data_IF_531242980469
#
_entry.id   IF_531242980469
#
_cell.length_a   1.000
_cell.length_b   1.000
_cell.length_c   1.000
_cell.angle_alpha   90.00
_cell.angle_beta   90.00
_cell.angle_gamma   90.00
#
_symmetry.space_group_name_H-M   'P 1'
#
loop_
_entity.id
_entity.type
_entity.pdbx_description
1 polymer ?
#
# COMPACT_ATOMS: atom_id res chain seq x y z
N UNK A 1 -72.77 18.45 5.39
CA UNK A 1 -72.57 17.11 5.95
C UNK A 1 -71.10 16.81 5.13
N UNK A 2 -70.13 17.26 4.93
CA UNK A 2 -68.52 16.88 4.17
C UNK A 2 -67.62 17.00 5.28
N UNK A 3 -67.81 17.30 6.28
CA UNK A 3 -66.85 17.65 7.55
C UNK A 3 -66.21 16.35 8.02
N UNK A 4 -66.34 15.41 7.84
CA UNK A 4 -65.81 14.17 8.12
C UNK A 4 -64.71 13.71 7.44
N UNK A 5 -64.98 13.91 6.31
CA UNK A 5 -63.73 13.56 4.55
C UNK A 5 -62.90 14.48 4.64
N UNK A 6 -63.41 15.91 4.90
CA UNK A 6 -62.04 16.53 4.97
C UNK A 6 -61.33 16.77 6.37
N UNK A 7 -62.14 16.42 7.17
CA UNK A 7 -61.52 16.50 8.86
C UNK A 7 -60.69 14.96 8.64
N UNK A 8 -60.60 13.70 7.95
CA UNK A 8 -59.74 12.50 7.46
C UNK A 8 -59.03 13.36 6.39
N UNK A 9 -59.01 13.47 5.66
CA UNK A 9 -57.65 14.27 4.83
C UNK A 9 -56.97 15.26 5.27
N UNK A 10 -57.31 16.04 6.29
CA UNK A 10 -56.26 16.61 7.26
C UNK A 10 -55.88 15.82 8.26
N UNK A 11 -56.18 15.49 8.69
CA UNK A 11 -55.54 14.30 9.62
C UNK A 11 -54.61 13.34 8.79
N UNK A 12 -54.88 13.04 7.82
CA UNK A 12 -53.83 12.26 6.58
C UNK A 12 -52.76 12.99 6.16
N UNK A 13 -52.99 14.25 5.79
CA UNK A 13 -51.43 15.38 4.99
C UNK A 13 -51.36 15.49 6.00
N UNK A 14 -51.19 16.06 7.40
CA UNK A 14 -50.41 16.18 9.04
C UNK A 14 -49.82 15.10 9.33
N UNK A 15 -50.44 14.07 9.10
CA UNK A 15 -49.48 12.65 9.75
C UNK A 15 -48.23 12.38 8.65
N UNK A 16 -48.74 12.95 7.22
CA UNK A 16 -47.90 12.94 6.05
C UNK A 16 -46.78 13.60 6.43
N UNK A 17 -46.66 15.09 6.62
CA UNK A 17 -46.26 16.05 6.91
C UNK A 17 -45.02 15.63 8.08
N UNK A 18 -45.40 15.54 9.26
CA UNK A 18 -44.89 14.48 10.34
C UNK A 18 -43.62 13.71 10.03
N UNK A 19 -44.25 13.07 8.96
CA UNK A 19 -43.20 11.56 8.44
C UNK A 19 -42.07 12.13 8.05
N UNK A 20 -42.54 13.19 6.81
CA UNK A 20 -41.40 13.73 6.20
C UNK A 20 -40.75 14.93 6.64
N UNK A 21 -41.31 15.07 7.85
CA UNK A 21 -39.75 15.92 8.12
C UNK A 21 -39.04 15.06 9.10
N UNK A 22 -39.67 14.47 9.97
CA UNK A 22 -38.83 12.83 10.48
C UNK A 22 -37.63 12.50 9.48
N UNK A 23 -38.32 11.84 8.24
CA UNK A 23 -37.27 11.72 7.38
C UNK A 23 -36.40 12.58 7.26
N UNK A 24 -36.63 13.22 6.21
CA UNK A 24 -35.89 14.22 5.94
C UNK A 24 -34.77 14.97 6.92
N UNK A 25 -34.93 14.82 8.40
CA UNK A 25 -34.13 14.94 9.66
C UNK A 25 -33.27 13.82 9.65
N UNK A 26 -33.89 12.63 9.51
CA UNK A 26 -32.86 11.17 9.64
C UNK A 26 -31.70 11.20 8.14
N UNK A 27 -32.05 12.08 7.17
CA UNK A 27 -31.73 11.62 6.47
C UNK A 27 -30.23 13.06 6.22
N UNK A 28 -30.65 13.73 6.93
CA UNK A 28 -29.89 15.12 6.90
C UNK A 28 -28.59 14.76 8.16
N UNK A 29 -29.10 14.21 9.42
CA UNK A 29 -28.32 13.58 10.30
C UNK A 29 -27.46 12.49 9.66
N UNK A 30 -27.68 11.99 9.17
CA UNK A 30 -26.53 10.42 8.15
C UNK A 30 -25.37 11.39 7.09
N UNK A 31 -26.07 12.28 6.55
CA UNK A 31 -25.27 13.08 5.41
C UNK A 31 -24.38 13.70 6.11
N UNK A 32 -24.82 14.90 7.64
CA UNK A 32 -23.97 15.46 8.26
C UNK A 32 -22.80 14.55 8.81
N UNK A 33 -23.29 13.25 9.40
CA UNK A 33 -22.44 11.95 10.07
C UNK A 33 -21.47 11.68 8.77
N UNK A 34 -21.59 11.54 7.52
CA UNK A 34 -20.85 11.18 6.86
C UNK A 34 -19.62 12.36 6.14
N UNK A 35 -19.98 13.61 5.98
CA UNK A 35 -19.68 14.81 5.66
C UNK A 35 -18.42 15.11 6.82
N UNK A 36 -18.95 14.82 8.05
CA UNK A 36 -17.93 14.63 9.40
C UNK A 36 -16.90 13.74 9.04
N UNK A 37 -17.33 12.09 8.54
CA UNK A 37 -16.43 11.64 8.30
C UNK A 37 -15.12 11.81 7.14
N UNK A 38 -15.74 12.22 6.05
CA UNK A 38 -14.46 12.59 4.92
C UNK A 38 -13.90 13.85 5.27
N UNK A 39 -14.43 15.24 6.03
CA UNK A 39 -13.73 16.37 6.66
C UNK A 39 -12.76 15.31 7.46
N UNK A 40 -13.06 14.41 8.37
CA UNK A 40 -11.79 13.52 9.16
C UNK A 40 -10.75 13.20 8.50
N UNK A 41 -11.03 12.29 7.35
CA UNK A 41 -10.35 11.52 6.25
C UNK A 41 -9.41 12.24 5.88
N UNK A 42 -9.65 13.54 5.28
CA UNK A 42 -9.07 15.02 4.61
C UNK A 42 -8.12 15.34 5.35
N UNK A 43 -8.30 15.62 6.66
CA UNK A 43 -7.42 16.30 7.52
C UNK A 43 -6.31 14.98 7.91
N UNK A 44 -6.68 14.24 8.13
CA UNK A 44 -5.72 13.33 8.31
C UNK A 44 -4.67 12.74 7.26
N UNK A 45 -5.34 13.11 5.66
CA UNK A 45 -4.25 12.59 4.73
C UNK A 45 -3.60 13.82 4.91
N UNK A 46 -4.19 14.79 4.91
CA UNK A 46 -3.20 16.18 4.70
C UNK A 46 -1.83 16.28 5.77
N UNK A 47 -2.36 15.82 7.00
CA UNK A 47 -1.21 15.44 7.68
C UNK A 47 0.06 14.90 7.40
N UNK A 48 -0.58 13.58 7.14
CA UNK A 48 0.13 12.49 6.85
C UNK A 48 1.30 13.31 5.66
N UNK A 49 0.59 13.67 4.26
CA UNK A 49 1.16 14.15 3.58
C UNK A 49 2.66 15.68 3.91
N UNK A 50 2.41 16.20 4.66
CA UNK A 50 3.04 17.31 5.29
C UNK A 50 3.85 16.27 6.17
N UNK A 51 3.77 15.45 6.99
CA UNK A 51 4.80 14.90 7.50
C UNK A 51 6.10 13.80 6.58
N UNK A 52 5.33 13.24 5.80
CA UNK A 52 6.03 12.77 4.33
C UNK A 52 7.18 13.69 3.88
N UNK A 53 6.50 15.01 3.58
CA UNK A 53 7.13 16.22 3.27
C UNK A 53 8.05 16.62 3.82
N UNK A 54 8.55 16.66 5.12
CA UNK A 54 9.19 17.22 6.24
C UNK A 54 9.90 15.97 6.49
N UNK A 55 9.93 14.69 6.31
CA UNK A 55 10.38 13.69 6.06
C UNK A 55 11.61 14.11 4.98
N UNK A 56 11.46 13.98 3.68
CA UNK A 56 11.85 13.91 2.93
C UNK A 56 12.87 15.44 2.36
N UNK A 57 12.46 16.30 3.45
CA UNK A 57 13.48 17.61 3.15
C UNK A 57 14.39 17.13 4.29
N UNK A 58 14.22 16.75 5.10
CA UNK A 58 14.88 16.40 6.19
C UNK A 58 16.47 15.39 5.77
N UNK A 59 16.01 14.39 4.78
CA UNK A 59 16.43 13.46 4.41
C UNK A 59 17.79 14.04 3.27
N UNK A 60 17.14 15.25 2.30
CA UNK A 60 17.51 15.77 1.42
C UNK A 60 18.45 16.70 2.38
N UNK A 61 18.04 17.14 3.14
CA UNK A 61 19.28 17.94 3.42
C UNK A 61 20.30 17.02 4.67
N UNK A 62 20.17 16.14 4.83
CA UNK A 62 21.06 15.47 5.51
C UNK A 62 22.06 14.81 4.42
N UNK A 63 21.41 14.47 3.21
CA UNK A 63 22.06 14.23 1.91
C UNK A 63 23.27 15.06 1.32
N UNK A 64 22.71 16.42 1.54
CA UNK A 64 23.64 17.23 0.79
C UNK A 64 24.56 17.55 1.98
N UNK A 65 24.34 17.84 3.28
CA UNK A 65 25.28 18.13 4.36
C UNK A 65 26.43 16.93 4.54
N UNK A 66 25.99 15.74 4.49
CA UNK A 66 26.72 14.83 3.85
C UNK A 66 27.56 14.84 2.74
N UNK A 67 27.15 14.90 1.37
CA UNK A 67 27.82 15.58 0.09
C UNK A 67 28.75 16.29 0.11
N UNK A 68 28.73 17.63 0.95
CA UNK A 68 29.81 18.36 1.32
C UNK A 68 30.72 18.22 2.49
N UNK A 69 30.61 17.05 3.44
CA UNK A 69 31.76 16.69 3.89
C UNK A 69 32.17 16.13 3.30
N UNK A 70 31.93 14.91 2.54
CA UNK A 70 33.08 14.45 1.63
C UNK A 70 33.48 15.25 0.46
N UNK A 71 32.76 16.14 0.01
CA UNK A 71 33.74 17.02 -0.86
C UNK A 71 34.86 17.91 -0.27
N UNK A 72 34.77 18.19 0.82
CA UNK A 72 35.41 18.87 1.83
C UNK A 72 36.45 17.73 2.30
N UNK A 73 36.49 16.84 2.87
CA UNK A 73 37.05 15.97 3.03
C UNK A 73 38.11 15.33 1.76
N UNK A 74 37.60 15.12 0.94
CA UNK A 74 38.23 14.81 -0.33
C UNK A 74 39.42 15.83 -0.71
N UNK A 75 39.09 17.21 -0.58
CA UNK A 75 39.86 18.44 -0.95
C UNK A 75 41.07 18.22 0.19
N UNK A 76 41.70 18.00 1.35
CA UNK A 76 42.16 18.21 2.76
C UNK A 76 43.11 17.22 3.04
N UNK A 77 42.92 16.03 2.43
CA UNK A 77 43.85 14.63 2.62
C UNK A 77 44.34 14.16 1.31
N UNK A 78 45.84 13.78 1.59
CA UNK A 78 46.64 12.95 0.52
C UNK A 78 46.06 11.55 1.22
N UNK A 79 44.86 11.33 1.45
CA UNK A 79 44.15 10.24 1.36
C UNK A 79 43.68 9.46 0.47
N UNK A 80 44.22 8.16 0.00
CA UNK A 80 43.23 7.44 -0.75
C UNK A 80 41.98 7.11 -1.14
N UNK A 81 41.09 8.10 -0.98
CA UNK A 81 40.11 8.07 -1.13
C UNK A 81 39.25 7.39 -2.62
N UNK A 82 38.95 6.76 -1.69
CA UNK A 82 38.60 5.40 -3.33
C UNK A 82 39.79 4.40 -3.08
N UNK A 83 40.23 4.18 -2.25
CA UNK A 83 40.70 2.78 -1.80
C UNK A 83 40.67 1.94 -0.95
N UNK A 84 40.06 0.80 -1.19
CA UNK A 84 39.33 0.08 0.42
C UNK A 84 40.76 -1.45 0.15
N UNK A 85 41.58 -1.11 1.46
CA UNK A 85 42.02 -2.59 1.71
C UNK A 85 43.69 -2.14 1.07
N UNK A 86 43.99 -1.33 0.54
CA UNK A 86 45.26 -0.48 -1.00
C UNK A 86 44.67 -0.91 -2.27
N UNK A 87 43.72 -1.04 -2.15
CA UNK A 87 43.23 -1.23 -4.01
C UNK A 87 41.97 -0.35 -4.05
N UNK A 88 42.14 0.80 -5.32
CA UNK A 88 41.69 1.31 -6.02
C UNK A 88 40.10 0.53 -6.01
N UNK A 89 38.43 1.67 -5.79
CA UNK A 89 37.66 1.33 -5.84
C UNK A 89 37.26 1.10 -7.45
N UNK A 90 37.60 2.19 -8.45
CA UNK A 90 37.94 1.90 -9.54
C UNK A 90 38.17 0.63 -10.13
N UNK A 91 39.31 -0.23 -9.73
CA UNK A 91 39.72 -1.43 -9.88
C UNK A 91 38.55 -2.07 -9.58
N UNK A 92 37.86 -2.56 -8.60
CA UNK A 92 36.69 -3.26 -8.14
C UNK A 92 35.53 -2.85 -9.01
N UNK A 93 35.14 -1.71 -9.49
CA UNK A 93 34.43 -1.29 -10.36
C UNK A 93 33.59 -2.48 -11.11
N UNK A 94 34.11 -3.31 -11.58
CA UNK A 94 33.66 -4.09 -12.38
C UNK A 94 33.19 -5.65 -11.15
N UNK A 95 33.20 -6.27 -10.66
CA UNK A 95 33.26 -6.83 -9.19
C UNK A 95 32.17 -6.24 -8.66
N UNK A 96 32.08 -4.89 -8.21
CA UNK A 96 31.07 -3.76 -8.06
C UNK A 96 29.54 -4.24 -8.72
N UNK A 97 29.74 -3.44 -9.64
CA UNK A 97 28.77 -3.64 -11.14
C UNK A 97 27.94 -5.10 -10.64
N UNK A 98 28.86 -6.04 -11.42
CA UNK A 98 28.43 -7.97 -11.27
C UNK A 98 27.89 -8.02 -10.02
N UNK A 99 28.14 -7.66 -8.68
CA UNK A 99 27.18 -7.73 -7.77
C UNK A 99 25.44 -7.16 -7.29
N UNK A 100 25.64 -5.96 -8.34
CA UNK A 100 24.35 -4.91 -8.43
C UNK A 100 23.48 -5.73 -9.79
N UNK A 101 24.08 -6.16 -10.30
CA UNK A 101 23.55 -7.10 -11.67
C UNK A 101 22.94 -7.64 -10.93
N UNK A 102 23.13 -9.01 -9.72
CA UNK A 102 22.90 -9.63 -9.69
C UNK A 102 21.95 -9.87 -8.32
N UNK A 103 21.95 -8.67 -7.80
CA UNK A 103 21.05 -8.26 -7.01
C UNK A 103 20.19 -7.04 -7.35
N UNK A 104 19.28 -7.40 -8.63
CA UNK A 104 18.45 -6.32 -8.90
C UNK A 104 17.66 -6.59 -8.20
N UNK A 105 16.79 -5.68 -7.86
CA UNK A 105 14.87 -6.16 -7.62
C UNK A 105 14.32 -6.75 -7.82
N UNK A 106 14.13 -7.09 -9.04
CA UNK A 106 13.39 -8.53 -10.08
C UNK A 106 14.20 -9.49 -9.72
N UNK A 107 15.26 -10.06 -10.29
CA UNK A 107 16.11 -11.21 -9.75
C UNK A 107 15.80 -11.22 -8.27
N UNK A 108 15.86 -10.16 -7.32
CA UNK A 108 15.72 -10.92 -6.01
C UNK A 108 13.91 -11.58 -5.70
N UNK A 109 13.43 -10.64 -6.23
CA UNK A 109 11.46 -11.52 -6.26
C UNK A 109 11.51 -12.84 -7.19
N UNK A 110 12.38 -13.11 -8.46
CA UNK A 110 11.99 -14.26 -9.11
C UNK A 110 12.76 -15.17 -7.74
N UNK A 111 14.07 -14.93 -7.29
CA UNK A 111 14.42 -15.66 -6.07
C UNK A 111 13.44 -16.74 -5.01
N UNK A 112 13.02 -14.97 -4.62
CA UNK A 112 12.07 -15.50 -3.76
C UNK A 112 10.95 -16.40 -3.69
N UNK A 113 10.57 -15.99 -5.21
CA UNK A 113 9.24 -17.08 -5.82
C UNK A 113 9.30 -18.46 -5.92
N UNK A 114 10.38 -18.55 -6.95
CA UNK A 114 11.00 -19.83 -6.83
C UNK A 114 11.65 -20.41 -5.53
N UNK A 115 12.11 -19.59 -4.50
CA UNK A 115 12.48 -20.67 -3.56
C UNK A 115 11.03 -21.01 -2.63
N UNK A 116 9.96 -20.26 -2.59
CA UNK A 116 8.73 -20.82 -2.14
C UNK A 116 7.52 -21.54 -2.94
N UNK A 117 8.00 -21.55 -4.42
CA UNK A 117 7.09 -22.64 -5.38
C UNK A 117 7.99 -23.92 -4.76
N UNK A 118 9.53 -23.73 -4.48
CA UNK A 118 10.37 -25.12 -4.44
C UNK A 118 10.18 -25.67 -3.02
N UNK A 119 9.87 -24.78 -2.27
CA UNK A 119 9.10 -25.24 -0.64
C UNK A 119 7.83 -25.81 -0.55
N UNK A 120 6.78 -24.93 -1.42
CA UNK A 120 5.49 -25.44 -1.20
C UNK A 120 5.18 -26.52 -2.42
N UNK A 121 6.18 -27.21 -2.74
CA UNK A 121 6.31 -28.41 -3.69
C UNK A 121 7.05 -29.89 -2.74
N UNK A 122 7.94 -29.17 -1.75
CA UNK A 122 8.59 -30.32 -0.78
C UNK A 122 7.41 -30.27 0.08
N UNK A 123 6.84 -29.44 0.83
CA UNK A 123 5.82 -29.41 1.99
C UNK A 123 4.52 -30.11 1.58
N UNK A 124 4.38 -30.31 0.31
CA UNK A 124 2.66 -30.59 -0.32
C UNK A 124 2.25 -29.71 0.14
N UNK A 125 2.20 -28.62 -0.07
CA UNK A 125 1.31 -26.85 -0.45
C UNK A 125 0.83 -26.89 -1.79
N UNK A 126 1.61 -27.24 -2.51
CA UNK A 126 1.74 -27.32 -3.98
C UNK A 126 1.93 -28.77 -4.62
N UNK A 127 0.85 -29.11 -5.02
CA UNK A 127 0.98 -30.68 -6.21
C UNK A 127 2.04 -30.43 -7.14
N UNK A 128 3.02 -31.51 -7.40
CA UNK A 128 3.53 -32.01 -8.17
C UNK A 128 2.16 -32.16 -9.68
N UNK A 129 2.82 -31.83 -11.45
CA UNK A 129 2.04 -32.06 -12.09
C UNK A 129 1.61 -33.57 -12.28
N UNK A 130 2.38 -34.67 -11.65
CA UNK A 130 2.10 -35.80 -11.65
C UNK A 130 1.07 -36.49 -10.53
N UNK A 131 1.30 -35.44 -9.58
CA UNK A 131 0.06 -35.69 -8.12
C UNK A 131 -1.04 -35.22 -8.94
N UNK A 132 -1.28 -33.86 -9.61
CA UNK A 132 -2.13 -33.07 -9.85
C UNK A 132 -3.10 -34.09 -11.11
N UNK A 133 -2.32 -34.63 -11.82
CA UNK A 133 -2.95 -35.67 -12.97
C UNK A 133 -3.66 -36.87 -12.57
N UNK A 134 -2.88 -37.57 -11.52
CA UNK A 134 -3.13 -38.60 -10.50
C UNK A 134 -4.75 -38.22 -9.88
N UNK A 135 -4.88 -37.00 -9.07
CA UNK A 135 -5.81 -36.44 -8.38
C UNK A 135 -6.93 -36.53 -9.17
N UNK A 136 -6.93 -35.90 -10.33
CA UNK A 136 -7.65 -35.60 -11.38
C UNK A 136 -8.66 -36.87 -11.62
N UNK A 137 -8.04 -37.40 -12.39
CA UNK A 137 -8.61 -39.16 -12.27
C UNK A 137 -8.89 -39.62 -11.52
N UNK A 138 -8.31 -39.69 -10.04
CA UNK A 138 -9.43 -40.07 -8.98
C UNK A 138 -10.82 -39.45 -8.74
N UNK A 139 -10.73 -38.32 -8.63
CA UNK A 139 -11.67 -37.42 -8.80
C UNK A 139 -12.98 -37.64 -9.42
N UNK A 140 -12.48 -37.88 -11.18
CA UNK A 140 -13.80 -38.25 -12.28
C UNK A 140 -14.13 -39.69 -12.11
N UNK A 141 -13.45 -40.60 -11.51
CA UNK A 141 -13.35 -42.09 -11.20
C UNK A 141 -14.22 -41.90 -10.26
N UNK A 142 -14.40 -41.52 -9.32
CA UNK A 142 -15.17 -41.39 -7.87
C UNK A 142 -16.53 -40.67 -7.92
N UNK A 143 -16.62 -40.17 -9.10
CA UNK A 143 -17.95 -39.27 -9.89
C UNK A 143 -18.86 -40.34 -10.49
N UNK A 144 -18.64 -41.39 -10.85
CA UNK A 144 -19.70 -42.23 -11.80
C UNK A 144 -19.86 -43.26 -10.78
#
# INVERSE_FOLDING_TARGET
>A
MDDGCLKAIKQQTNTHRKFLYIANSLLKNSQDSFIGYLNKQQRESELKFRNDISSLRKTLSKQKILRRCLDDKRRVDDCFYGHYGGVSLGMMSRDVEEVIAHNTPKLRRLRTIEGNMIAGLSDGRILSQDKIDTKMYNLFKNSI
#
